data_IF_239750613374
#
_entry.id   IF_239750613374
#
_cell.length_a   1.000
_cell.length_b   1.000
_cell.length_c   1.000
_cell.angle_alpha   90.00
_cell.angle_beta   90.00
_cell.angle_gamma   90.00
#
_symmetry.space_group_name_H-M   'P 1'
#
loop_
_entity.id
_entity.type
_entity.pdbx_description
1 polymer ?
#
# COMPACT_ATOMS: atom_id res chain seq x y z
N UNK A 1 -13.14 9.45 16.45
CA UNK A 1 -12.91 8.73 14.99
C UNK A 1 -11.28 8.92 15.37
N UNK A 2 -10.96 7.57 15.16
CA UNK A 2 -9.21 7.34 14.70
C UNK A 2 -9.37 7.96 13.47
N UNK A 3 -8.02 9.18 13.53
CA UNK A 3 -7.51 9.74 12.43
C UNK A 3 -6.63 8.88 11.83
N UNK A 4 -6.10 8.51 10.39
CA UNK A 4 -5.15 8.05 9.66
C UNK A 4 -4.15 9.13 9.04
N UNK A 5 -2.99 9.30 9.34
CA UNK A 5 -2.27 10.38 8.99
C UNK A 5 -1.38 9.33 8.29
N UNK A 6 -1.51 10.14 6.67
CA UNK A 6 -0.08 9.19 5.75
C UNK A 6 0.48 10.34 5.49
N UNK A 7 1.93 9.59 5.96
CA UNK A 7 2.70 10.75 5.78
C UNK A 7 3.63 10.81 4.44
N UNK A 8 4.36 11.32 3.52
CA UNK A 8 5.10 11.03 2.29
C UNK A 8 6.24 11.72 2.99
N UNK A 9 7.60 11.29 3.00
CA UNK A 9 8.77 11.96 3.37
C UNK A 9 9.76 11.78 2.03
N UNK A 10 9.91 13.10 1.22
CA UNK A 10 10.65 12.85 -0.02
C UNK A 10 12.21 13.78 0.07
N UNK A 11 13.25 13.26 -0.56
CA UNK A 11 14.43 13.87 -0.86
C UNK A 11 14.68 14.38 -2.13
N UNK A 12 14.61 13.36 -2.51
CA UNK A 12 15.15 13.01 -4.20
C UNK A 12 13.71 12.37 -5.29
N UNK A 13 14.21 12.83 -6.31
CA UNK A 13 12.78 12.04 -7.54
C UNK A 13 13.54 10.72 -7.66
N UNK A 14 12.34 9.42 -7.80
CA UNK A 14 13.15 8.58 -7.92
C UNK A 14 14.54 7.88 -8.65
N UNK A 15 14.97 7.08 -8.79
CA UNK A 15 16.51 7.14 -9.97
C UNK A 15 15.83 6.35 -11.25
N UNK A 16 16.50 7.27 -12.34
CA UNK A 16 15.91 6.83 -13.56
C UNK A 16 16.20 5.95 -14.13
N UNK A 17 17.26 5.01 -13.19
CA UNK A 17 18.26 3.78 -13.56
C UNK A 17 17.67 2.97 -12.79
N UNK A 18 16.30 2.82 -12.15
CA UNK A 18 15.53 1.74 -11.07
C UNK A 18 14.95 1.33 -11.92
N UNK A 19 14.62 1.28 -13.41
CA UNK A 19 14.11 1.19 -14.85
C UNK A 19 12.56 1.55 -14.53
N UNK A 20 11.60 0.81 -14.94
CA UNK A 20 9.95 0.59 -15.26
C UNK A 20 9.50 0.67 -13.24
N UNK A 21 9.42 1.70 -12.77
CA UNK A 21 8.82 1.62 -11.44
C UNK A 21 7.17 2.53 -11.66
N UNK A 22 6.54 1.86 -10.42
CA UNK A 22 4.93 2.27 -10.63
C UNK A 22 4.77 3.80 -10.68
N UNK A 23 5.30 4.67 -9.61
CA UNK A 23 5.64 6.44 -9.57
C UNK A 23 6.94 6.51 -9.83
N UNK A 24 6.56 7.01 -11.31
CA UNK A 24 7.85 8.12 -12.26
C UNK A 24 8.67 8.86 -11.55
N UNK A 25 7.87 9.90 -10.20
CA UNK A 25 7.64 11.39 -9.68
C UNK A 25 7.52 11.25 -8.32
N UNK A 26 7.74 11.91 -7.73
CA UNK A 26 7.38 12.49 -6.46
C UNK A 26 5.93 13.55 -6.75
N UNK A 27 5.69 13.90 -7.94
CA UNK A 27 4.59 14.68 -8.26
C UNK A 27 3.41 13.22 -8.18
N UNK A 28 4.19 12.21 -9.55
CA UNK A 28 2.75 11.36 -8.95
C UNK A 28 2.41 10.39 -8.28
N UNK A 29 3.81 10.10 -7.00
CA UNK A 29 3.52 9.26 -5.95
C UNK A 29 2.46 10.52 -5.02
N UNK A 30 3.13 11.60 -4.69
CA UNK A 30 1.73 12.69 -4.38
C UNK A 30 0.17 12.55 -4.98
N UNK A 31 0.20 12.89 -6.01
CA UNK A 31 -1.05 12.19 -6.84
C UNK A 31 -1.78 11.32 -6.37
N UNK A 32 -1.05 10.29 -6.28
CA UNK A 32 -1.73 8.61 -5.70
C UNK A 32 -1.72 8.86 -4.49
N UNK A 33 -1.60 9.00 -3.60
CA UNK A 33 -1.48 9.08 -1.80
C UNK A 33 -2.64 10.38 -2.09
N UNK A 34 -2.72 11.16 -2.65
CA UNK A 34 -4.10 12.22 -2.45
C UNK A 34 -5.47 11.81 -3.04
N UNK A 35 -4.95 11.11 -4.02
CA UNK A 35 -6.41 10.17 -4.41
C UNK A 35 -6.85 9.42 -3.57
N UNK A 36 -6.00 8.14 -3.07
CA UNK A 36 -6.35 7.55 -1.95
C UNK A 36 -6.65 7.77 -0.38
N UNK A 37 -6.23 8.89 -0.15
CA UNK A 37 -6.49 9.91 1.19
C UNK A 37 -8.36 10.22 0.60
N UNK A 38 -8.71 11.05 -1.05
CA UNK A 38 -10.04 11.18 -1.03
C UNK A 38 -10.78 9.74 -1.08
N UNK A 39 -10.48 9.19 -1.71
CA UNK A 39 -11.03 7.71 -1.40
C UNK A 39 -10.99 6.94 0.15
N UNK A 40 -10.59 7.42 0.85
CA UNK A 40 -10.59 6.90 2.41
C UNK A 40 -12.12 7.79 3.07
N UNK A 41 -11.59 9.01 2.93
CA UNK A 41 -12.49 10.44 3.02
C UNK A 41 -13.86 9.74 2.82
N UNK A 42 -14.54 9.29 1.46
CA UNK A 42 -15.61 9.16 0.86
C UNK A 42 -16.50 7.70 1.26
N UNK A 43 -15.23 6.92 1.58
CA UNK A 43 -15.80 5.60 2.78
C UNK A 43 -15.81 6.06 4.08
N UNK A 44 -15.76 7.52 5.15
CA UNK A 44 -16.74 7.79 5.81
C UNK A 44 -14.94 7.53 6.95
N UNK A 45 -13.72 7.03 6.45
CA UNK A 45 -12.07 7.25 6.84
C UNK A 45 -11.65 8.21 7.37
N UNK A 46 -11.30 8.97 8.84
CA UNK A 46 -10.66 9.93 8.77
C UNK A 46 -9.15 9.96 8.32
N UNK A 47 -9.15 10.69 7.44
CA UNK A 47 -7.24 10.44 7.05
C UNK A 47 -7.12 12.03 6.48
N UNK A 48 -5.77 12.16 6.68
CA UNK A 48 -4.94 13.21 5.91
C UNK A 48 -3.72 12.72 5.21
N UNK A 49 -3.53 13.82 4.22
CA UNK A 49 -1.87 13.83 3.34
C UNK A 49 -1.41 14.47 4.40
N UNK A 50 0.36 14.03 4.36
CA UNK A 50 1.30 15.51 4.89
C UNK A 50 2.33 15.24 3.81
N UNK A 51 2.83 16.00 2.96
CA UNK A 51 4.21 16.00 2.50
C UNK A 51 5.19 16.71 2.85
N UNK A 52 6.53 16.13 2.88
CA UNK A 52 7.35 16.72 3.57
C UNK A 52 9.07 17.18 2.95
N UNK A 53 9.61 17.62 2.69
CA UNK A 53 11.08 17.12 1.97
C UNK A 53 11.58 17.15 3.60
N UNK A 54 12.55 16.05 3.33
CA UNK A 54 13.30 15.39 4.05
C UNK A 54 14.93 15.16 3.76
N UNK A 55 15.79 14.76 4.46
CA UNK A 55 17.45 14.41 3.75
C UNK A 55 17.72 12.75 4.06
N UNK A 56 16.19 12.19 4.31
CA UNK A 56 16.17 10.55 3.91
C UNK A 56 15.91 9.99 2.82
N UNK A 57 16.05 8.78 2.42
CA UNK A 57 15.74 8.41 1.24
C UNK A 57 13.65 8.49 1.26
N UNK A 58 13.11 8.82 0.39
CA UNK A 58 12.10 8.42 0.51
C UNK A 58 10.91 7.64 0.71
N UNK A 59 10.40 8.15 1.84
CA UNK A 59 9.06 6.84 2.85
C UNK A 59 8.03 7.06 2.61
N UNK A 60 6.86 6.62 2.88
CA UNK A 60 5.79 6.15 2.99
C UNK A 60 5.13 6.24 4.76
N UNK A 61 4.46 6.69 5.50
CA UNK A 61 4.62 6.81 6.87
C UNK A 61 3.26 6.69 7.29
N UNK A 62 2.62 5.72 7.68
CA UNK A 62 1.37 5.57 8.12
C UNK A 62 1.24 5.63 10.01
N UNK A 63 0.40 6.53 10.44
CA UNK A 63 0.99 7.53 11.65
C UNK A 63 2.43 6.92 12.53
N UNK A 64 2.61 7.84 11.83
CA UNK A 64 4.42 7.74 11.99
C UNK A 64 5.13 6.31 11.94
N UNK A 65 4.15 5.65 11.53
CA UNK A 65 5.29 4.30 11.00
C UNK A 65 5.10 3.78 9.69
N UNK A 66 6.59 3.00 9.34
CA UNK A 66 7.06 3.13 7.61
C UNK A 66 6.11 2.27 7.07
N UNK A 67 5.82 2.20 6.23
CA UNK A 67 5.20 1.40 5.37
C UNK A 67 5.57 -0.60 5.62
N UNK A 68 7.23 -0.46 4.85
CA UNK A 68 7.76 -1.30 5.22
C UNK A 68 7.79 -2.03 6.77
N UNK A 69 7.74 -1.15 8.04
CA UNK A 69 7.87 -2.24 9.30
C UNK A 69 6.20 -2.57 9.49
N UNK A 70 5.63 -1.60 8.86
CA UNK A 70 4.13 -2.40 9.20
C UNK A 70 3.38 -3.51 8.62
N UNK A 71 4.06 -3.53 7.38
CA UNK A 71 4.40 -4.78 6.28
C UNK A 71 5.56 -6.03 7.07
N UNK A 72 6.17 -5.37 7.59
CA UNK A 72 6.34 -6.68 8.75
C UNK A 72 6.17 -7.25 9.46
N UNK A 73 5.31 -6.69 9.89
CA UNK A 73 4.31 -7.20 11.48
C UNK A 73 2.84 -7.70 10.85
N UNK A 74 2.64 -7.93 9.68
CA UNK A 74 1.38 -8.58 8.73
C UNK A 74 1.85 -10.06 8.61
N UNK A 75 1.52 -11.33 9.29
CA UNK A 75 1.51 -12.31 9.06
C UNK A 75 0.57 -11.95 7.35
N UNK A 76 1.24 -12.15 6.55
CA UNK A 76 0.76 -12.29 5.47
C UNK A 76 0.40 -13.75 4.89
N UNK A 77 -0.84 -14.91 5.81
CA UNK A 77 -0.86 -15.66 4.85
C UNK A 77 -1.92 -15.62 3.43
N UNK A 78 -0.46 -16.14 2.67
CA UNK A 78 -0.72 -16.51 1.48
C UNK A 78 -1.44 -17.58 1.36
N UNK A 79 -2.88 -17.96 1.04
CA UNK A 79 -3.59 -19.11 1.15
C UNK A 79 -2.71 -19.52 -0.10
N UNK A 80 -2.04 -20.87 -0.03
CA UNK A 80 -1.22 -21.71 -0.84
C UNK A 80 -2.70 -22.42 -2.03
N UNK A 81 -2.46 -21.77 -2.79
CA UNK A 81 -3.87 -22.25 -3.90
C UNK A 81 -2.97 -23.61 -4.38
N UNK A 82 -3.33 -24.90 -3.49
CA UNK A 82 -3.18 -26.34 -4.14
C UNK A 82 -4.01 -26.97 -2.93
N UNK A 83 -5.42 -26.95 -3.27
CA UNK A 83 -5.79 -27.97 -2.43
C UNK A 83 -7.51 -28.01 -3.26
N UNK A 84 -7.36 -28.81 -4.25
CA UNK A 84 -8.89 -29.57 -4.71
C UNK A 84 -10.19 -28.63 -4.85
N UNK A 85 -10.18 -27.91 -6.45
CA UNK A 85 -11.53 -28.13 -6.74
C UNK A 85 -11.33 -28.50 -8.41
N UNK A 86 -11.17 -29.28 -8.65
CA UNK A 86 -11.31 -30.12 -9.79
C UNK A 86 -12.93 -30.48 -9.46
N UNK A 87 -13.50 -29.41 -10.16
CA UNK A 87 -14.57 -29.67 -10.66
C UNK A 87 -14.61 -29.34 -12.18
N UNK A 88 -14.47 -30.11 -13.19
CA UNK A 88 -14.28 -30.43 -14.76
C UNK A 88 -15.66 -30.25 -14.65
N UNK A 89 -15.94 -28.64 -15.52
CA UNK A 89 -16.88 -28.68 -16.25
C UNK A 89 -16.67 -28.13 -17.21
N UNK A 90 -17.15 -28.13 -18.33
CA UNK A 90 -15.82 -28.00 -19.77
C UNK A 90 -16.78 -26.63 -19.86
N UNK A 91 -15.94 -25.66 -20.83
CA UNK A 91 -16.42 -24.83 -21.19
C UNK A 91 -16.70 -23.25 -20.23
N UNK A 92 -15.65 -22.27 -20.21
CA UNK A 92 -15.11 -21.12 -20.94
C UNK A 92 -14.15 -20.63 -20.58
N UNK A 93 -13.16 -19.79 -21.72
CA UNK A 93 -12.18 -18.91 -20.86
C UNK A 93 -11.85 -18.91 -19.61
N UNK A 94 -11.27 -19.13 -18.80
CA UNK A 94 -11.08 -18.86 -17.44
C UNK A 94 -10.29 -17.25 -17.66
N UNK A 95 -10.47 -16.53 -17.04
CA UNK A 95 -10.38 -14.88 -17.09
C UNK A 95 -9.07 -15.11 -16.05
N UNK A 96 -8.08 -15.79 -16.49
CA UNK A 96 -7.26 -15.65 -15.27
C UNK A 96 -6.71 -14.32 -14.46
N UNK A 97 -7.44 -13.86 -13.76
CA UNK A 97 -6.80 -12.57 -12.93
C UNK A 97 -5.37 -12.80 -12.62
N UNK A 98 -4.56 -11.99 -13.20
CA UNK A 98 -2.77 -12.50 -12.94
C UNK A 98 -2.78 -12.20 -11.63
N UNK A 99 -2.16 -12.85 -10.57
CA UNK A 99 -2.01 -12.57 -9.13
C UNK A 99 -1.24 -11.19 -9.32
N UNK A 100 -1.73 -10.32 -8.17
CA UNK A 100 -1.20 -8.75 -7.93
C UNK A 100 0.69 -8.82 -8.40
N UNK A 101 1.39 -8.29 -8.74
CA UNK A 101 2.66 -8.39 -8.52
C UNK A 101 2.97 -8.16 -7.55
N UNK A 102 3.82 -8.35 -6.18
CA UNK A 102 3.51 -8.31 -4.89
C UNK A 102 4.89 -7.78 -4.76
N UNK A 103 5.77 -8.23 -5.56
CA UNK A 103 7.45 -7.87 -5.80
C UNK A 103 7.31 -5.99 -6.26
N UNK A 104 8.18 -5.84 -5.11
CA UNK A 104 8.50 -3.94 -5.32
C UNK A 104 10.35 -4.05 -5.14
N UNK A 105 11.04 -3.18 -5.24
CA UNK A 105 12.09 -2.39 -5.19
C UNK A 105 12.10 -1.63 -3.79
N UNK A 106 12.05 -2.94 -2.74
CA UNK A 106 11.98 -2.53 -1.07
C UNK A 106 12.75 -0.67 -0.92
N UNK A 107 14.01 -0.31 -1.87
CA UNK A 107 14.44 0.92 -1.48
C UNK A 107 14.07 1.95 -2.48
N UNK A 108 13.00 1.76 -3.15
CA UNK A 108 12.04 2.61 -3.84
C UNK A 108 10.76 2.70 -3.33
N UNK A 109 10.34 3.21 -2.20
CA UNK A 109 9.05 3.60 -2.04
C UNK A 109 7.95 3.56 -3.40
N UNK A 110 8.11 4.41 -3.90
CA UNK A 110 7.35 4.80 -5.33
C UNK A 110 7.20 3.60 -6.14
N UNK A 111 7.92 2.71 -6.01
CA UNK A 111 7.26 1.17 -6.70
C UNK A 111 6.52 0.57 -6.21
N UNK A 112 6.26 0.77 -5.08
CA UNK A 112 5.07 -0.31 -3.95
C UNK A 112 4.42 -0.51 -4.60
N UNK A 113 3.44 -1.61 -4.29
CA UNK A 113 2.02 -2.32 -5.16
C UNK A 113 0.95 -1.37 -4.24
N UNK A 114 0.00 -0.76 -4.93
CA UNK A 114 -1.35 -0.22 -4.45
C UNK A 114 -1.77 -0.97 -3.17
N UNK A 115 -2.06 -2.04 -3.27
CA UNK A 115 -2.54 -3.59 -2.49
C UNK A 115 -1.62 -3.05 -1.39
N UNK A 116 -0.10 -2.97 -1.47
CA UNK A 116 0.13 -3.30 -0.12
C UNK A 116 0.39 -2.23 0.88
N UNK A 117 -0.14 -0.67 0.06
CA UNK A 117 -0.17 0.37 0.38
C UNK A 117 -1.64 0.20 1.61
N UNK A 118 -2.58 -0.20 0.84
CA UNK A 118 -3.86 -0.59 1.49
C UNK A 118 -3.98 -1.66 2.74
N UNK A 119 -2.93 -2.70 2.31
CA UNK A 119 -2.93 -3.55 3.58
C UNK A 119 -2.31 -2.71 4.53
N UNK A 120 -1.24 -2.05 4.45
CA UNK A 120 -0.65 -1.43 5.66
C UNK A 120 -1.94 -0.22 6.60
N UNK A 121 -2.25 0.80 5.65
CA UNK A 121 -3.22 1.22 5.63
C UNK A 121 -4.63 0.46 6.76
N UNK A 122 -5.19 -0.47 6.35
CA UNK A 122 -5.71 -1.51 7.01
C UNK A 122 -5.75 -2.13 8.30
N UNK A 123 -4.53 -2.89 8.03
CA UNK A 123 -3.39 -3.15 9.35
C UNK A 123 -3.34 -2.02 10.50
N UNK A 124 -2.84 -0.75 10.37
CA UNK A 124 -2.92 0.10 11.41
C UNK A 124 -4.61 0.56 11.66
N UNK A 125 -5.62 0.79 10.70
CA UNK A 125 -6.66 0.78 11.15
C UNK A 125 -7.38 0.04 11.83
N UNK A 126 -7.02 -1.19 11.70
CA UNK A 126 -7.50 -2.56 12.43
C UNK A 126 -7.07 -1.88 14.06
N UNK A 127 -5.93 -2.02 14.02
CA UNK A 127 -5.18 -1.76 15.51
C UNK A 127 -5.30 -0.52 15.96
N UNK A 128 -6.16 0.69 15.41
CA UNK A 128 -6.47 1.60 16.36
C UNK A 128 -7.95 0.98 16.81
N UNK A 129 -8.87 0.78 15.55
CA UNK A 129 -10.40 0.61 16.17
C UNK A 129 -10.13 -0.85 17.44
N UNK A 130 -9.22 -1.77 17.28
CA UNK A 130 -9.11 -3.21 18.40
C UNK A 130 -8.78 -2.52 19.88
N UNK A 131 -7.92 -1.22 19.61
CA UNK A 131 -7.89 -0.70 21.20
C UNK A 131 -8.77 0.03 21.28
N UNK A 132 -9.90 0.12 20.37
CA UNK A 132 -11.35 0.90 20.67
C UNK A 132 -12.07 -0.22 21.25
N UNK A 133 -11.54 -0.41 22.87
CA UNK A 133 -12.62 -1.32 23.40
C UNK A 133 -13.79 -0.61 23.99
N UNK A 134 -15.05 -0.59 23.80
CA UNK A 134 -16.00 -0.10 24.33
C UNK A 134 -16.71 -0.49 25.74
#
# INVERSE_FOLDING_TARGET
>A
MAMIDIEYRHSREPPEDAGEIRRASIKIMREYLNDLVCEMQMSDISSKLIVSPCNVPNMVYINGRSVPDILATLDVKLMDADVNSSCDLGRSGIVRFGRPILDWKKDIIEDIPDILIKNAIAKVFAEINDNRIL
#
